data_IF_896315677567
#
_entry.id   IF_896315677567
#
_cell.length_a   1.000
_cell.length_b   1.000
_cell.length_c   1.000
_cell.angle_alpha   90.00
_cell.angle_beta   90.00
_cell.angle_gamma   90.00
#
_symmetry.space_group_name_H-M   'P 1'
#
loop_
_entity.id
_entity.type
_entity.pdbx_description
1 polymer ?
#
# COMPACT_ATOMS: atom_id res chain seq x y z
N UNK A 1 -17.87 -8.99 9.08
CA UNK A 1 -16.86 -8.19 9.75
C UNK A 1 -15.65 -8.70 9.82
N UNK A 2 -15.16 -7.61 9.62
CA UNK A 2 -13.46 -8.25 9.87
C UNK A 2 -13.06 -7.85 10.97
N UNK A 3 -12.29 -9.24 11.28
CA UNK A 3 -11.84 -9.51 12.60
C UNK A 3 -10.26 -9.29 12.67
N UNK A 4 -10.07 -8.00 12.10
CA UNK A 4 -8.51 -7.47 12.01
C UNK A 4 -8.34 -6.14 11.57
N UNK A 5 -7.39 -5.32 11.86
CA UNK A 5 -6.95 -3.99 11.10
C UNK A 5 -6.22 -3.68 10.22
N UNK A 6 -5.47 -3.37 9.51
CA UNK A 6 -4.06 -3.20 9.25
C UNK A 6 -3.75 -1.61 9.57
N UNK A 7 -2.43 -1.60 10.28
CA UNK A 7 -1.97 -0.20 9.80
C UNK A 7 -0.64 0.04 9.25
N UNK A 8 -1.05 1.18 8.47
CA UNK A 8 -0.25 1.49 7.61
C UNK A 8 0.70 2.63 8.03
N UNK A 9 2.10 2.50 8.39
CA UNK A 9 3.49 3.11 8.24
C UNK A 9 4.39 3.77 8.14
N UNK A 10 5.15 4.88 8.46
CA UNK A 10 6.26 5.31 7.85
C UNK A 10 7.27 3.98 7.64
N UNK A 11 7.02 3.12 8.38
CA UNK A 11 7.90 2.00 8.66
C UNK A 11 7.51 0.76 8.45
N UNK A 12 5.94 0.39 7.46
CA UNK A 12 5.52 -0.67 6.96
C UNK A 12 4.18 -0.91 7.31
N UNK A 13 3.70 -1.63 6.66
CA UNK A 13 2.46 -2.21 6.59
C UNK A 13 2.60 -3.44 8.29
N UNK A 14 1.51 -3.32 8.99
CA UNK A 14 1.09 -4.02 10.37
C UNK A 14 -0.34 -5.01 9.97
N UNK A 15 -0.81 -6.00 10.12
CA UNK A 15 -1.52 -6.90 9.72
C UNK A 15 -2.25 -6.59 12.27
N UNK A 16 -3.25 -6.11 12.32
CA UNK A 16 -3.39 -6.25 13.74
C UNK A 16 -4.63 -7.49 13.63
N UNK A 17 -4.74 -8.21 14.40
CA UNK A 17 -6.41 -9.35 14.55
C UNK A 17 -6.89 -9.42 15.85
N UNK A 18 -7.65 -10.09 15.88
CA UNK A 18 -8.45 -9.97 17.35
C UNK A 18 -8.50 -11.58 17.67
N UNK A 19 -7.77 -11.82 18.84
CA UNK A 19 -7.39 -13.01 19.23
C UNK A 19 -8.47 -13.17 20.55
N UNK A 20 -8.86 -14.33 21.53
CA UNK A 20 -9.75 -14.46 22.54
C UNK A 20 -9.75 -12.97 23.29
N UNK A 21 -8.76 -12.88 23.97
CA UNK A 21 -8.26 -11.54 25.16
C UNK A 21 -7.59 -10.43 24.56
N UNK A 22 -7.79 -10.43 23.21
CA UNK A 22 -6.91 -9.17 22.96
C UNK A 22 -6.93 -8.89 21.74
N UNK A 23 -5.85 -8.34 20.78
CA UNK A 23 -4.93 -8.13 19.78
C UNK A 23 -3.83 -8.24 19.67
N UNK A 24 -3.43 -9.17 18.66
CA UNK A 24 -2.46 -9.16 18.10
C UNK A 24 -1.44 -8.76 16.86
N UNK A 25 -0.24 -8.09 16.89
CA UNK A 25 0.01 -7.92 15.91
C UNK A 25 1.07 -9.33 14.98
N UNK A 26 0.71 -9.39 13.49
CA UNK A 26 1.25 -10.10 12.70
C UNK A 26 2.06 -9.51 12.04
N UNK A 27 3.25 -10.41 11.31
CA UNK A 27 4.12 -10.11 10.65
C UNK A 27 3.82 -9.00 9.47
N UNK A 28 4.86 -8.05 9.68
CA UNK A 28 5.05 -7.06 8.84
C UNK A 28 5.07 -7.11 7.52
N UNK A 29 4.36 -6.43 6.66
CA UNK A 29 4.99 -6.21 5.46
C UNK A 29 5.37 -4.73 4.87
N UNK A 30 6.54 -4.99 3.64
CA UNK A 30 6.82 -3.44 3.47
C UNK A 30 7.79 -2.95 4.44
N UNK A 31 8.58 -3.78 5.12
CA UNK A 31 9.16 -3.63 6.54
C UNK A 31 10.69 -2.60 6.07
N UNK A 32 10.23 -1.35 6.82
CA UNK A 32 10.89 -0.17 6.54
C UNK A 32 10.62 0.79 5.19
N UNK A 33 9.49 0.37 4.72
CA UNK A 33 8.84 1.20 3.87
C UNK A 33 7.54 1.69 3.97
N UNK A 34 7.68 2.98 3.51
CA UNK A 34 6.22 4.01 3.90
C UNK A 34 4.75 3.57 3.25
N UNK A 35 4.28 3.04 3.91
CA UNK A 35 2.69 2.70 3.19
C UNK A 35 2.11 4.15 3.38
N UNK A 36 1.15 4.23 2.46
CA UNK A 36 0.89 5.60 2.27
C UNK A 36 -0.99 5.70 2.65
N UNK A 37 -1.38 4.48 2.26
CA UNK A 37 -2.36 4.11 2.16
C UNK A 37 -3.02 2.48 1.84
N UNK A 38 -4.00 2.11 2.51
CA UNK A 38 -3.86 0.64 2.91
C UNK A 38 -5.72 0.84 2.22
N UNK A 39 -6.12 -0.28 1.75
CA UNK A 39 -7.47 -0.87 1.45
C UNK A 39 -8.02 -2.20 1.55
N UNK A 40 -8.89 -2.49 1.90
CA UNK A 40 -9.52 -4.29 1.66
C UNK A 40 -10.89 -3.96 1.02
N UNK A 41 -10.57 -4.34 -0.58
CA UNK A 41 -11.67 -3.57 -1.15
C UNK A 41 -12.88 -4.78 -0.60
N UNK A 42 -14.22 -4.23 -0.79
CA UNK A 42 -15.19 -4.94 -0.16
C UNK A 42 -15.82 -5.89 -1.06
N UNK A 43 -15.52 -5.41 -2.34
CA UNK A 43 -16.36 -6.45 -3.00
C UNK A 43 -15.93 -7.36 -3.55
N UNK A 44 -14.65 -7.88 -2.84
CA UNK A 44 -13.85 -8.78 -3.30
C UNK A 44 -12.64 -9.47 -1.98
N UNK A 45 -12.79 -8.71 -0.90
CA UNK A 45 -11.77 -8.62 -0.16
C UNK A 45 -9.84 -8.90 -0.38
N UNK A 46 -10.05 -8.20 -1.67
CA UNK A 46 -8.87 -8.01 -2.05
C UNK A 46 -7.55 -6.55 -1.56
N UNK A 47 -6.51 -6.71 -0.86
CA UNK A 47 -5.87 -5.46 -0.34
C UNK A 47 -5.28 -5.02 -1.12
N UNK A 48 -5.36 -3.43 -1.15
CA UNK A 48 -4.03 -2.67 -1.74
C UNK A 48 -3.58 -1.70 -0.92
N UNK A 49 -2.47 -1.91 -1.24
CA UNK A 49 -0.83 -1.27 -0.48
C UNK A 49 -0.36 0.11 -1.15
N UNK A 50 -0.61 1.05 -1.12
CA UNK A 50 0.34 2.44 -1.74
C UNK A 50 1.43 2.53 -1.00
N UNK A 51 2.66 2.96 -1.62
CA UNK A 51 4.06 3.24 -0.85
C UNK A 51 4.23 4.53 -1.65
N UNK A 52 4.85 5.21 -0.82
CA UNK A 52 5.83 6.43 -1.02
C UNK A 52 7.33 6.19 -0.39
N UNK A 53 7.76 5.79 -1.57
CA UNK A 53 9.56 5.44 -1.47
C UNK A 53 10.18 6.06 -1.89
N UNK A 54 9.90 7.74 -1.62
CA UNK A 54 10.57 8.86 -2.09
C UNK A 54 11.52 8.81 -2.78
N UNK A 55 12.63 9.21 -3.15
CA UNK A 55 13.11 9.24 -4.61
C UNK A 55 12.59 8.17 -5.53
N UNK A 56 12.65 6.40 -5.27
CA UNK A 56 11.75 5.45 -5.85
C UNK A 56 10.50 5.49 -6.33
N UNK A 57 9.82 6.99 -5.69
CA UNK A 57 8.29 7.18 -6.43
C UNK A 57 7.04 6.55 -5.59
N UNK A 58 6.28 6.46 -5.91
CA UNK A 58 5.07 6.03 -5.65
C UNK A 58 4.65 4.22 -6.16
N UNK A 59 4.57 3.48 -5.42
CA UNK A 59 4.53 2.00 -6.08
C UNK A 59 3.10 1.70 -5.47
N UNK A 60 2.32 0.32 -6.20
CA UNK A 60 0.92 -0.12 -5.67
C UNK A 60 0.74 -1.40 -5.33
N UNK A 61 0.50 -2.11 -4.44
CA UNK A 61 0.85 -3.59 -4.62
C UNK A 61 -0.67 -3.95 -4.30
N UNK A 62 -1.00 -5.50 -4.67
CA UNK A 62 -2.56 -5.95 -4.22
C UNK A 62 -1.53 -7.31 -3.43
N UNK A 63 -2.73 -7.66 -3.13
CA UNK A 63 -2.70 -8.95 -2.24
C UNK A 63 -3.81 -9.61 -1.93
N UNK A 64 -4.05 -11.22 -2.83
CA UNK A 64 -5.35 -11.31 -2.78
C UNK A 64 -5.85 -12.53 -1.96
N UNK A 65 -4.19 -13.01 -0.67
CA UNK A 65 -4.30 -13.81 0.39
C UNK A 65 -4.04 -12.66 1.48
N UNK A 66 -4.88 -11.98 2.04
CA UNK A 66 -5.02 -11.11 3.27
C UNK A 66 -3.11 -10.65 3.82
N UNK A 67 -2.95 -10.05 2.92
CA UNK A 67 -1.21 -9.63 3.09
C UNK A 67 0.39 -10.91 2.99
N UNK A 68 -0.42 -12.39 2.87
CA UNK A 68 0.55 -12.79 2.85
C UNK A 68 1.46 -12.91 1.61
N UNK A 69 1.18 -12.64 0.51
CA UNK A 69 1.95 -12.02 -0.21
C UNK A 69 1.68 -10.80 -1.23
N UNK A 70 2.07 -10.13 -2.00
CA UNK A 70 1.82 -8.91 -2.47
C UNK A 70 2.55 -8.65 -4.08
N UNK A 71 1.83 -8.54 -5.00
CA UNK A 71 2.33 -8.39 -6.12
C UNK A 71 2.25 -7.11 -6.24
N UNK A 72 3.15 -6.37 -7.15
CA UNK A 72 3.14 -4.83 -7.56
C UNK A 72 2.31 -4.73 -8.87
N UNK A 73 1.45 -3.76 -8.66
CA UNK A 73 1.01 -2.98 -9.97
C UNK A 73 1.33 -1.91 -10.77
N UNK A 74 1.01 -1.54 -12.05
CA UNK A 74 1.13 -0.63 -12.32
C UNK A 74 0.83 0.94 -11.42
N UNK A 75 1.58 1.79 -11.08
CA UNK A 75 0.99 2.70 -10.32
C UNK A 75 0.49 3.83 -11.19
N UNK A 76 -0.66 4.50 -10.83
CA UNK A 76 -1.17 6.07 -11.82
C UNK A 76 0.04 7.08 -12.35
N UNK A 77 0.07 7.42 -13.61
CA UNK A 77 1.48 8.00 -14.11
C UNK A 77 0.89 9.83 -14.24
N UNK A 78 1.31 10.37 -14.67
CA UNK A 78 1.13 11.56 -15.50
C UNK A 78 1.54 11.31 -16.30
N UNK A 79 1.19 12.23 -17.30
CA UNK A 79 1.74 12.11 -19.19
C UNK A 79 3.37 12.44 -18.62
N UNK A 80 4.05 11.72 -19.99
CA UNK A 80 5.46 12.02 -19.85
C UNK A 80 6.04 13.01 -20.59
N UNK A 81 7.06 13.82 -20.45
CA UNK A 81 7.54 15.02 -20.39
C UNK A 81 7.42 15.17 -22.55
N UNK A 82 6.89 15.84 -23.06
CA UNK A 82 6.68 16.54 -24.02
C UNK A 82 8.63 15.98 -25.31
N UNK A 83 9.59 16.29 -24.29
CA UNK A 83 11.01 16.37 -24.64
C UNK A 83 11.53 15.51 -23.44
N UNK A 84 12.93 14.58 -23.90
CA UNK A 84 13.54 13.79 -22.97
C UNK A 84 14.02 15.10 -21.72
N UNK A 85 14.31 15.59 -21.85
CA UNK A 85 14.72 17.01 -21.29
C UNK A 85 14.35 17.48 -20.37
N UNK A 86 12.79 17.63 -20.70
CA UNK A 86 12.15 18.70 -20.23
C UNK A 86 11.33 18.13 -19.20
N UNK A 87 11.27 19.19 -18.23
CA UNK A 87 11.01 18.68 -16.81
C UNK A 87 9.10 18.65 -16.46
N UNK A 88 8.72 17.15 -16.18
CA UNK A 88 7.62 16.60 -16.04
C UNK A 88 6.80 16.26 -14.46
N UNK A 89 5.52 16.21 -14.49
CA UNK A 89 5.29 16.12 -13.03
C UNK A 89 5.62 14.79 -13.01
N UNK A 90 5.59 14.08 -11.66
CA UNK A 90 6.07 12.87 -11.10
C UNK A 90 4.53 12.47 -10.12
N UNK A 91 3.62 11.28 -9.87
CA UNK A 91 3.03 11.02 -9.37
C UNK A 91 4.22 11.20 -7.77
N UNK A 92 4.20 11.60 -6.37
CA UNK A 92 4.41 11.64 -5.58
C UNK A 92 3.64 10.21 -4.66
N UNK A 93 2.61 10.68 -4.10
CA UNK A 93 1.84 9.98 -3.34
C UNK A 93 0.74 9.73 -3.47
N UNK A 94 0.10 8.35 -3.73
CA UNK A 94 -1.53 7.55 -3.83
C UNK A 94 -2.07 8.06 -2.10
N UNK A 95 -2.97 9.17 -1.84
CA UNK A 95 -3.08 9.93 -0.47
C UNK A 95 -3.99 8.82 0.13
N UNK A 96 -5.45 8.49 -0.54
CA UNK A 96 -6.16 7.45 -0.46
C UNK A 96 -6.55 6.75 -1.31
N UNK A 97 -7.54 5.22 -1.08
CA UNK A 97 -7.72 4.62 -2.07
C UNK A 97 -9.51 4.07 -1.92
N UNK A 98 -10.24 3.98 -2.77
CA UNK A 98 -11.45 4.22 -2.14
C UNK A 98 -12.19 3.00 -3.10
#
# INVERSE_FOLDING_TARGET
>A
MTEGLYVASRKGLVPIRRRNRGWEAGAAAFLGEPVSAILRDPRDGTLYAALRLGHFGCKLHRSGNDGASWEELPAPAYPAAPEPDAEAPALDMIWTLA
#
